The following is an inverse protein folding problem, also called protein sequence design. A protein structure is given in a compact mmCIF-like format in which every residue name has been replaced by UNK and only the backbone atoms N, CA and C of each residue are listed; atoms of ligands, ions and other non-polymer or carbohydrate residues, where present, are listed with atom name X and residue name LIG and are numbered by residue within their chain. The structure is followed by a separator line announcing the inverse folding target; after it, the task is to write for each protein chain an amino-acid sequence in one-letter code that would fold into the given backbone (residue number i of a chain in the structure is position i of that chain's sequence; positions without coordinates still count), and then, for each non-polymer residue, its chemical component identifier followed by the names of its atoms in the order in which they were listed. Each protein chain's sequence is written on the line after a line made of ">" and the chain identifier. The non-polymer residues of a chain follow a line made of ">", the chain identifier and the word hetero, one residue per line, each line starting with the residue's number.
data_IF_611866898286
#
_entry.id   IF_611866898286
#
_cell.length_a   1.000
_cell.length_b   1.000
_cell.length_c   1.000
_cell.angle_alpha   90.00
_cell.angle_beta   90.00
_cell.angle_gamma   90.00
#
_symmetry.space_group_name_H-M   'P 1'
#
loop_
_entity.id
_entity.type
_entity.pdbx_description
1 polymer ?
#
# COMPACT_ATOMS: atom_id res chain seq x y z
N UNK A 1 -8.67 -24.15 43.08
CA UNK A 1 -7.10 -22.85 43.20
C UNK A 1 -7.02 -21.57 42.26
N UNK A 2 -7.51 -20.49 42.94
CA UNK A 2 -7.43 -19.71 42.33
C UNK A 2 -5.81 -18.45 42.34
N UNK A 3 -5.55 -17.44 41.01
CA UNK A 3 -4.03 -17.38 41.12
C UNK A 3 -3.42 -17.54 39.87
N UNK A 4 -2.75 -17.00 39.24
CA UNK A 4 -2.94 -15.19 38.53
C UNK A 4 -2.82 -14.79 37.26
N UNK A 5 -4.02 -14.31 36.84
CA UNK A 5 -4.12 -12.63 36.04
C UNK A 5 -2.22 -12.79 35.85
N UNK A 6 -1.73 -12.25 34.98
CA UNK A 6 -0.98 -11.17 34.32
C UNK A 6 -0.11 -11.85 33.34
N UNK A 7 -0.01 -11.81 32.15
CA UNK A 7 0.84 -11.61 31.02
C UNK A 7 0.43 -10.41 29.91
N UNK A 8 0.25 -9.14 30.08
CA UNK A 8 0.10 -8.06 29.28
C UNK A 8 -0.91 -7.80 28.23
N UNK A 9 -2.05 -6.76 28.88
CA UNK A 9 -3.10 -6.14 27.80
C UNK A 9 -1.75 -5.01 26.97
N UNK A 10 -0.43 -5.36 26.45
CA UNK A 10 0.41 -4.25 25.80
C UNK A 10 0.83 -4.90 24.79
N UNK A 11 0.81 -6.51 24.42
CA UNK A 11 1.18 -6.86 23.35
C UNK A 11 0.40 -6.30 22.24
N UNK A 12 0.34 -5.00 22.16
CA UNK A 12 -0.09 -4.18 20.51
C UNK A 12 0.13 -5.34 19.53
N UNK A 13 -0.67 -5.83 18.54
CA UNK A 13 -0.39 -6.68 17.51
C UNK A 13 -0.04 -5.79 16.66
N UNK A 14 1.71 -5.80 16.44
CA UNK A 14 2.27 -5.50 15.91
C UNK A 14 2.29 -6.28 15.15
N UNK A 15 1.24 -5.92 13.40
CA UNK A 15 1.14 -6.74 12.04
C UNK A 15 2.71 -6.43 11.61
N UNK A 16 3.80 -7.04 11.65
CA UNK A 16 4.83 -7.26 11.02
C UNK A 16 4.90 -6.95 9.47
N UNK A 17 3.37 -7.12 8.69
CA UNK A 17 3.10 -6.85 7.28
C UNK A 17 2.07 -5.78 6.83
N UNK A 18 2.22 -5.32 6.10
CA UNK A 18 0.78 -4.44 5.50
C UNK A 18 0.06 -5.07 3.96
N UNK A 19 -0.68 -4.97 3.99
CA UNK A 19 -1.29 -5.15 3.11
C UNK A 19 -1.19 -4.25 1.83
N UNK A 20 -0.67 -4.78 0.95
CA UNK A 20 -0.20 -3.68 -0.52
C UNK A 20 -1.32 -3.15 -1.29
N UNK A 21 -2.35 -3.29 -0.61
CA UNK A 21 -3.42 -2.94 -1.51
C UNK A 21 -4.49 -1.70 -0.25
N UNK A 22 -4.83 -1.94 0.98
CA UNK A 22 -5.30 -1.60 1.94
C UNK A 22 -4.66 -0.89 3.09
N UNK A 23 -3.19 -1.51 3.67
CA UNK A 23 -3.06 -1.27 4.13
C UNK A 23 -3.10 -2.15 5.46
N UNK A 24 -4.24 -2.75 5.76
CA UNK A 24 -4.93 -3.40 6.56
C UNK A 24 -3.31 -4.30 7.25
N UNK A 25 -3.40 -4.51 8.55
CA UNK A 25 -2.21 -5.70 9.08
C UNK A 25 -2.04 -7.02 8.43
N UNK A 26 -1.17 -7.67 8.16
CA UNK A 26 -1.07 -9.01 8.42
C UNK A 26 -0.22 -9.68 8.76
N UNK A 27 -1.01 -10.42 10.20
CA UNK A 27 0.78 -11.42 11.29
C UNK A 27 1.36 -12.22 9.98
N UNK A 28 2.56 -11.96 10.91
CA UNK A 28 4.19 -12.69 9.86
C UNK A 28 3.82 -14.53 9.66
N UNK A 29 2.87 -14.92 10.72
CA UNK A 29 2.87 -16.30 10.59
C UNK A 29 1.61 -16.85 9.31
N UNK A 30 0.73 -15.73 9.16
CA UNK A 30 0.06 -16.23 8.08
C UNK A 30 0.92 -15.95 6.80
N UNK A 31 1.57 -14.40 6.69
CA UNK A 31 2.46 -14.33 5.34
C UNK A 31 3.58 -15.44 4.92
N UNK A 32 4.05 -16.11 5.67
CA UNK A 32 5.11 -17.09 6.30
C UNK A 32 4.63 -18.41 5.76
N UNK A 33 3.37 -18.90 6.23
CA UNK A 33 2.47 -20.02 5.73
C UNK A 33 2.03 -20.07 3.49
N UNK A 34 1.71 -18.81 3.84
CA UNK A 34 1.12 -18.60 2.10
C UNK A 34 2.08 -18.25 1.38
N UNK A 35 3.36 -17.80 1.97
CA UNK A 35 5.13 -17.82 0.88
C UNK A 35 5.51 -19.40 0.77
N UNK A 36 4.96 -20.08 1.98
CA UNK A 36 5.79 -21.92 1.45
C UNK A 36 4.59 -21.95 1.08
N UNK A 37 3.40 -22.24 0.64
CA UNK A 37 2.61 -22.70 -0.21
C UNK A 37 2.91 -22.30 -1.42
N UNK A 38 3.69 -21.02 -2.04
CA UNK A 38 3.85 -20.66 -3.40
C UNK A 38 2.67 -19.73 -3.58
N UNK A 39 1.70 -19.32 -2.77
CA UNK A 39 0.85 -18.13 -2.80
C UNK A 39 1.32 -16.99 -3.86
N UNK A 40 0.95 -16.47 -4.78
CA UNK A 40 1.55 -15.53 -5.30
C UNK A 40 0.82 -13.95 -5.34
N UNK A 41 -0.57 -14.15 -4.51
CA UNK A 41 -0.96 -13.10 -4.03
C UNK A 41 -0.37 -12.84 -2.05
N UNK A 42 0.41 -13.39 -1.88
CA UNK A 42 0.69 -13.39 -0.71
C UNK A 42 0.54 -12.01 0.49
N UNK A 43 1.15 -11.06 -0.12
CA UNK A 43 1.18 -9.25 0.19
C UNK A 43 -0.41 -8.87 0.19
N UNK A 44 -1.38 -9.44 0.04
CA UNK A 44 -2.60 -9.12 0.32
C UNK A 44 -3.40 -9.84 1.56
N UNK A 45 -4.32 -8.97 1.92
CA UNK A 45 -4.94 -9.01 3.01
C UNK A 45 -6.28 -10.55 2.36
N UNK A 46 -7.24 -11.16 3.03
CA UNK A 46 -8.21 -11.58 2.90
C UNK A 46 -9.36 -10.93 2.02
N UNK A 47 -9.35 -10.06 2.40
CA UNK A 47 -10.40 -9.16 1.33
C UNK A 47 -10.18 -9.00 0.26
N UNK A 48 -8.75 -8.25 0.23
CA UNK A 48 -7.92 -7.84 -1.04
C UNK A 48 -8.03 -8.95 -2.39
N UNK A 49 -7.38 -10.21 -1.53
CA UNK A 49 -7.29 -11.43 -2.47
C UNK A 49 -9.08 -11.90 -2.91
N UNK A 50 -10.00 -11.87 -2.12
CA UNK A 50 -11.25 -12.09 -2.77
C UNK A 50 -11.97 -11.29 -3.94
N UNK A 51 -11.48 -10.08 -4.12
CA UNK A 51 -12.18 -8.68 -4.50
C UNK A 51 -10.72 -8.14 -5.63
N UNK A 52 -11.48 -8.68 -6.98
CA UNK A 52 -10.14 -8.48 -8.15
C UNK A 52 -9.36 -6.97 -7.85
N UNK A 53 -8.41 -6.50 -7.96
CA UNK A 53 -7.66 -5.52 -8.17
C UNK A 53 -8.22 -4.67 -9.41
N UNK A 54 -8.76 -3.49 -9.11
CA UNK A 54 -9.15 -2.24 -10.72
C UNK A 54 -7.67 -1.96 -10.49
N UNK A 55 -7.12 -2.28 -11.96
CA UNK A 55 -6.05 -2.12 -11.85
C UNK A 55 -6.53 -0.46 -13.60
N UNK A 56 -6.09 0.66 -13.87
CA UNK A 56 -6.43 1.83 -13.93
C UNK A 56 -4.92 1.92 -15.11
N UNK A 57 -5.57 1.68 -16.56
CA UNK A 57 -4.33 2.02 -17.11
C UNK A 57 -4.77 3.23 -17.60
N UNK A 58 -3.44 3.96 -17.33
CA UNK A 58 -3.61 5.27 -17.86
C UNK A 58 -2.42 6.38 -18.73
N UNK A 59 -2.31 7.12 -19.46
CA UNK A 59 -1.17 7.68 -20.44
C UNK A 59 -0.45 8.89 -19.56
N UNK A 60 0.39 8.98 -19.20
CA UNK A 60 1.30 9.73 -18.43
C UNK A 60 1.69 10.80 -19.68
N UNK A 61 1.73 12.00 -19.87
CA UNK A 61 2.58 12.92 -21.19
C UNK A 61 4.15 12.52 -20.92
N UNK A 62 4.94 12.24 -19.64
CA UNK A 62 6.09 11.93 -19.58
C UNK A 62 6.50 10.27 -19.22
N UNK A 63 5.70 9.41 -18.88
CA UNK A 63 6.18 7.75 -18.45
C UNK A 63 5.44 7.00 -19.30
N UNK A 64 5.05 7.56 -20.75
CA UNK A 64 3.82 6.50 -21.22
C UNK A 64 2.80 6.00 -20.48
N UNK A 65 2.41 4.81 -21.05
CA UNK A 65 1.29 3.51 -20.49
C UNK A 65 1.85 3.38 -19.03
N UNK A 66 1.20 3.80 -18.03
CA UNK A 66 1.78 3.07 -16.85
C UNK A 66 -0.07 2.68 -16.10
N UNK A 67 0.26 1.97 -15.01
CA UNK A 67 -0.79 1.24 -13.84
C UNK A 67 -0.78 1.67 -12.80
N UNK A 68 -1.82 2.00 -12.15
CA UNK A 68 -2.44 2.52 -11.08
C UNK A 68 -3.51 1.62 -10.47
N UNK A 69 -2.90 1.74 -9.31
CA UNK A 69 -4.15 0.91 -8.44
C UNK A 69 -4.65 1.84 -7.24
N UNK A 70 -5.78 2.10 -7.24
CA UNK A 70 -6.60 2.79 -6.24
C UNK A 70 -6.50 1.69 -5.18
N UNK A 71 -6.42 2.88 -3.81
CA UNK A 71 -6.30 1.77 -2.26
C UNK A 71 -7.66 1.55 -2.00
N UNK A 72 -7.99 0.75 -1.80
CA UNK A 72 -9.11 -0.24 -1.15
C UNK A 72 -9.98 0.19 0.17
N UNK A 73 -8.82 1.05 1.43
CA UNK A 73 -9.11 0.92 2.60
C UNK A 73 -9.70 2.58 2.75
N UNK A 74 -9.72 3.23 3.78
CA UNK A 74 -10.06 4.05 3.82
C UNK A 74 -9.36 5.52 3.41
N UNK A 75 -9.49 6.71 3.26
CA UNK A 75 -8.68 7.80 3.05
C UNK A 75 -9.36 9.10 3.36
N UNK A 76 -8.24 9.93 3.74
CA UNK A 76 -8.25 11.02 4.30
C UNK A 76 -9.40 12.24 3.33
N UNK A 77 -9.05 13.12 4.05
CA UNK A 77 -10.31 14.80 3.36
C UNK A 77 -9.39 15.42 2.05
N UNK A 78 -7.99 14.30 1.86
CA UNK A 78 -7.22 14.99 0.80
C UNK A 78 -7.22 13.65 0.00
N UNK A 79 -7.84 12.65 -0.07
CA UNK A 79 -8.03 11.67 -1.13
C UNK A 79 -6.60 10.60 -0.50
N UNK A 80 -6.13 10.73 0.75
CA UNK A 80 -4.50 10.08 0.57
C UNK A 80 -5.14 8.39 1.36
N UNK A 81 -4.03 7.90 1.04
CA UNK A 81 -4.82 6.33 1.53
C UNK A 81 -4.15 6.43 3.30
N UNK A 82 -5.32 5.94 4.16
CA UNK A 82 -4.80 5.34 5.61
C UNK A 82 -4.55 4.16 5.47
N UNK A 83 -3.87 3.65 6.77
CA UNK A 83 -3.99 2.33 6.86
C UNK A 83 -5.14 2.03 8.10
N UNK A 84 -4.56 0.67 8.77
CA UNK A 84 -5.56 0.75 9.68
C UNK A 84 -5.80 1.16 11.19
N UNK A 85 -4.63 1.71 11.16
CA UNK A 85 -4.43 2.61 12.44
C UNK A 85 -4.49 4.30 12.34
N UNK A 86 -5.18 4.52 11.44
CA UNK A 86 -5.51 5.59 10.95
C UNK A 86 -4.33 6.60 10.65
N UNK A 87 -3.24 6.03 10.23
CA UNK A 87 -1.74 6.56 9.71
C UNK A 87 -2.21 6.74 8.23
N UNK A 88 -0.64 8.00 7.59
CA UNK A 88 -1.06 7.68 6.46
C UNK A 88 0.07 6.16 5.73
N UNK A 89 -1.12 5.95 4.84
CA UNK A 89 -0.20 4.47 4.35
C UNK A 89 0.73 4.76 2.88
N UNK A 90 1.36 4.55 2.85
CA UNK A 90 2.31 4.95 1.47
C UNK A 90 2.67 6.08 1.44
N UNK A 91 3.34 7.13 2.75
CA UNK A 91 3.44 8.41 2.20
C UNK A 91 4.03 8.69 1.12
N UNK A 92 3.36 10.30 0.32
CA UNK A 92 4.50 11.02 -0.42
C UNK A 92 3.63 11.29 -1.78
N UNK A 93 4.14 12.00 -2.67
CA UNK A 93 3.83 12.53 -4.01
C UNK A 93 3.46 11.45 -4.46
N UNK A 94 2.33 10.84 -5.80
CA UNK A 94 2.51 10.44 -6.74
C UNK A 94 2.59 10.84 -7.99
N UNK A 95 3.00 10.30 -9.05
CA UNK A 95 4.10 11.08 -10.56
C UNK A 95 2.46 10.65 -11.13
N UNK A 96 1.57 9.74 -11.35
CA UNK A 96 0.76 9.26 -11.82
C UNK A 96 -0.55 10.53 -11.63
N UNK A 97 -0.22 11.48 -10.16
CA UNK A 97 -1.19 12.77 -10.17
C UNK A 97 -2.93 11.80 -9.51
N UNK A 98 -2.76 10.29 -9.19
CA UNK A 98 -4.01 10.03 -8.38
C UNK A 98 -3.16 9.80 -7.11
N UNK A 99 -3.47 10.55 -5.80
CA UNK A 99 -2.91 10.49 -4.79
C UNK A 99 -3.71 9.20 -3.84
N UNK A 100 -4.92 8.36 -4.58
CA UNK A 100 -4.95 7.22 -3.95
C UNK A 100 -4.30 5.95 -4.13
N UNK A 101 -3.32 5.92 -5.23
CA UNK A 101 -2.98 5.28 -5.99
C UNK A 101 -2.12 4.63 -5.05
N UNK A 102 -2.02 3.65 -4.77
CA UNK A 102 -1.20 2.60 -3.75
C UNK A 102 0.35 2.00 -4.32
N UNK A 103 0.46 2.09 -6.27
CA UNK A 103 1.77 1.59 -6.39
C UNK A 103 2.88 2.23 -6.29
N UNK A 104 3.77 1.27 -5.36
CA UNK A 104 5.46 2.02 -5.40
C UNK A 104 5.92 2.49 -6.13
N UNK A 105 5.81 2.16 -7.18
CA UNK A 105 6.82 2.92 -8.60
C UNK A 105 6.03 3.95 -9.02
N UNK A 106 4.96 4.67 -8.33
CA UNK A 106 4.29 5.84 -8.53
C UNK A 106 4.91 6.69 -7.61
N UNK A 107 4.74 6.70 -6.57
CA UNK A 107 5.54 7.36 -5.48
C UNK A 107 6.90 7.94 -5.63
N UNK A 108 7.00 8.60 -5.67
CA UNK A 108 8.17 10.02 -5.83
C UNK A 108 9.26 9.53 -5.05
N UNK A 109 11.06 8.85 -5.25
CA UNK A 109 11.52 8.61 -4.67
C UNK A 109 11.57 7.03 -4.65
N UNK A 110 10.80 6.11 -5.27
CA UNK A 110 10.96 5.22 -5.23
C UNK A 110 11.77 4.84 -6.35
N UNK A 111 12.69 4.23 -6.78
CA UNK A 111 14.30 4.06 -7.26
C UNK A 111 14.00 3.97 -9.11
N UNK A 112 12.82 3.64 -9.37
CA UNK A 112 12.74 3.17 -10.39
C UNK A 112 12.35 4.44 -11.55
N UNK A 113 11.96 5.47 -11.00
CA UNK A 113 11.87 6.90 -11.89
C UNK A 113 13.27 7.77 -11.52
N UNK A 114 14.23 7.15 -11.48
CA UNK A 114 15.33 8.38 -11.12
C UNK A 114 15.81 8.85 -13.10
N UNK A 115 15.52 8.29 -13.97
CA UNK A 115 15.83 8.67 -15.37
C UNK A 115 14.68 10.16 -15.78
N UNK A 116 13.63 9.70 -14.60
CA UNK A 116 12.19 11.09 -15.63
C UNK A 116 12.59 12.02 -14.58
N UNK A 117 12.84 12.04 -13.41
CA UNK A 117 12.64 12.74 -12.42
C UNK A 117 12.80 14.71 -12.49
N UNK A 118 13.61 14.48 -13.60
CA UNK A 118 13.89 16.42 -14.21
C UNK A 118 12.55 16.58 -14.80
N UNK A 119 12.31 15.65 -15.84
CA UNK A 119 10.38 16.02 -16.32
C UNK A 119 9.74 15.85 -16.11
N UNK A 120 9.36 15.11 -14.88
CA UNK A 120 8.50 15.04 -14.09
C UNK A 120 8.23 16.45 -13.08
N UNK A 121 9.09 17.12 -12.83
CA UNK A 121 9.17 18.78 -12.72
C UNK A 121 8.59 19.31 -13.57
N UNK A 122 8.75 19.35 -14.65
CA UNK A 122 8.49 20.41 -15.58
C UNK A 122 7.03 20.07 -16.35
N UNK A 123 6.30 18.95 -15.84
CA UNK A 123 4.83 18.94 -16.35
C UNK A 123 3.56 19.54 -14.98
N UNK A 124 4.40 19.90 -14.04
CA UNK A 124 3.65 20.31 -12.55
C UNK A 124 3.43 21.81 -12.69
N UNK A 125 4.19 22.48 -13.59
CA UNK A 125 4.48 23.86 -13.96
C UNK A 125 3.21 24.67 -14.45
N UNK A 126 2.59 23.56 -15.06
CA UNK A 126 1.38 23.85 -16.53
C UNK A 126 0.14 23.25 -16.13
#
# INVERSE_FOLDING_TARGET
>A
MPRKKTVDEQELRATDYACDQCGQGIPATTIEKRKSRGDENWQLCADCVRVETRCITYIHPVLGKIFCYPHKGELDELWRPLDEDGGLYRPGERICGHLDCVNLNHIIGSGIHKRYANRLQEVRTN
#
